data_IF_415770463568
#
_entry.id   IF_415770463568
#
_cell.length_a   1.000
_cell.length_b   1.000
_cell.length_c   1.000
_cell.angle_alpha   90.00
_cell.angle_beta   90.00
_cell.angle_gamma   90.00
#
_symmetry.space_group_name_H-M   'P 1'
#
loop_
_entity.id
_entity.type
_entity.pdbx_description
1 polymer ?
#
# COMPACT_ATOMS: atom_id res chain seq x y z
N UNK A 1 -15.59 6.75 2.56
CA UNK A 1 -15.99 5.38 2.60
C UNK A 1 -14.99 4.43 3.59
N UNK A 2 -15.50 3.33 4.34
CA UNK A 2 -14.53 2.60 4.77
C UNK A 2 -15.32 1.47 4.32
N UNK A 3 -13.52 0.76 4.11
CA UNK A 3 -13.60 -0.54 3.36
C UNK A 3 -14.66 -1.70 4.57
N UNK A 4 -15.07 -2.62 3.93
CA UNK A 4 -15.68 -4.05 4.13
C UNK A 4 -14.96 -5.27 4.83
N UNK A 5 -13.88 -5.32 3.62
CA UNK A 5 -13.02 -6.75 3.63
C UNK A 5 -11.57 -5.65 3.94
N UNK A 6 -11.03 -6.68 5.12
CA UNK A 6 -9.46 -6.26 5.48
C UNK A 6 -8.29 -7.21 5.08
N UNK A 7 -7.12 -6.90 5.16
CA UNK A 7 -6.42 -7.74 5.35
C UNK A 7 -6.37 -8.75 6.48
N UNK A 8 -6.08 -10.00 6.70
CA UNK A 8 -5.94 -10.55 8.60
C UNK A 8 -5.10 -9.77 9.14
N UNK A 9 -5.53 -10.21 10.74
CA UNK A 9 -4.88 -9.57 11.28
C UNK A 9 -3.27 -9.65 11.49
N UNK A 10 -2.71 -11.11 11.31
CA UNK A 10 -1.58 -11.45 11.26
C UNK A 10 -0.56 -10.35 10.13
N UNK A 11 -1.19 -9.93 9.30
CA UNK A 11 -0.70 -9.31 8.03
C UNK A 11 -0.89 -7.95 8.61
N UNK A 12 -1.62 -7.41 9.43
CA UNK A 12 -1.52 -6.05 10.35
C UNK A 12 -0.34 -6.45 10.96
N UNK A 13 -0.12 -7.33 11.44
CA UNK A 13 0.74 -7.59 12.62
C UNK A 13 2.05 -7.68 12.21
N UNK A 14 1.96 -8.16 10.95
CA UNK A 14 3.11 -8.81 10.27
C UNK A 14 3.80 -7.36 9.62
N UNK A 15 2.95 -6.47 9.36
CA UNK A 15 3.11 -5.42 8.68
C UNK A 15 3.86 -4.40 9.67
N UNK A 16 3.05 -4.19 11.14
CA UNK A 16 3.36 -3.26 11.99
C UNK A 16 5.10 -3.81 13.03
N UNK A 17 5.40 -4.80 12.45
CA UNK A 17 6.88 -5.57 12.87
C UNK A 17 7.17 -5.30 11.66
N UNK A 18 7.22 -5.09 10.80
CA UNK A 18 8.01 -4.82 9.65
C UNK A 18 8.81 -5.91 9.06
N UNK A 19 8.32 -7.38 9.17
CA UNK A 19 8.29 -8.42 8.84
C UNK A 19 7.40 -8.82 7.49
N UNK A 20 6.83 -8.18 6.93
CA UNK A 20 6.38 -8.33 5.45
C UNK A 20 7.48 -7.74 4.35
N UNK A 21 7.50 -8.58 3.27
CA UNK A 21 8.14 -7.92 1.73
C UNK A 21 7.46 -7.30 1.71
N UNK A 22 8.39 -6.62 0.56
CA UNK A 22 8.16 -5.08 0.33
C UNK A 22 6.52 -5.29 -0.45
N UNK A 23 6.33 -6.24 -1.71
CA UNK A 23 5.22 -5.57 -2.44
C UNK A 23 3.95 -5.92 -1.31
N UNK A 24 3.93 -6.69 -0.49
CA UNK A 24 2.60 -6.86 0.97
C UNK A 24 2.85 -5.71 1.55
N UNK A 25 3.91 -4.87 1.72
CA UNK A 25 4.23 -3.78 2.54
C UNK A 25 3.08 -2.62 1.77
N UNK A 26 3.37 -2.85 0.43
CA UNK A 26 2.51 -1.57 -0.42
C UNK A 26 1.64 -1.45 -0.23
N UNK A 27 1.35 -2.97 -0.56
CA UNK A 27 -0.22 -2.99 -0.35
C UNK A 27 -1.21 -2.84 1.04
N UNK A 28 -0.66 -3.26 1.70
CA UNK A 28 -0.69 -3.01 3.20
C UNK A 28 -1.13 -1.31 3.79
N UNK A 29 0.30 -1.02 3.55
CA UNK A 29 0.03 0.65 3.75
C UNK A 29 -1.13 1.59 2.95
N UNK A 30 -1.17 0.92 1.40
CA UNK A 30 -1.95 1.45 0.55
C UNK A 30 -3.60 1.28 1.39
N UNK A 31 -3.92 0.02 1.69
CA UNK A 31 -5.03 0.27 2.21
C UNK A 31 -5.38 0.68 4.02
N UNK A 32 -3.80 0.82 4.48
CA UNK A 32 -4.28 1.95 5.82
C UNK A 32 -4.50 3.03 5.18
N UNK A 33 -3.65 3.47 3.83
CA UNK A 33 -4.26 5.01 4.03
C UNK A 33 -6.01 5.14 3.71
N UNK A 34 -7.03 4.18 3.67
CA UNK A 34 -8.04 4.08 3.09
C UNK A 34 -8.81 3.70 4.18
N UNK A 35 -8.24 2.84 4.93
CA UNK A 35 -9.26 2.70 6.41
C UNK A 35 -8.40 2.50 7.60
N UNK A 36 -9.18 3.38 8.48
CA UNK A 36 -8.80 3.49 9.93
C UNK A 36 -9.08 2.80 10.97
N UNK A 37 -9.99 1.20 10.47
CA UNK A 37 -10.46 0.41 11.31
C UNK A 37 -8.73 -0.63 11.39
N UNK A 38 -8.14 -0.61 10.50
CA UNK A 38 -6.78 -1.62 10.22
C UNK A 38 -6.02 -0.45 10.97
N UNK A 39 -5.91 0.78 10.29
CA UNK A 39 -4.53 1.77 11.24
C UNK A 39 -4.68 1.83 12.72
N UNK A 40 -5.98 1.28 13.04
CA UNK A 40 -6.06 1.17 14.90
C UNK A 40 -5.73 -0.27 15.04
N UNK A 41 -5.32 -1.06 14.46
CA UNK A 41 -5.34 -2.53 14.17
C UNK A 41 -3.53 -2.43 14.76
N UNK A 42 -2.77 -1.84 13.52
CA UNK A 42 -1.30 -1.75 13.70
C UNK A 42 -0.86 -0.82 14.42
N UNK A 43 -1.39 0.31 15.00
CA UNK A 43 -1.16 1.70 16.10
C UNK A 43 -1.07 0.48 17.32
N UNK A 44 -2.14 -0.25 17.49
CA UNK A 44 -1.90 -1.02 18.67
C UNK A 44 -1.25 -2.04 18.54
N UNK A 45 -0.40 -2.58 18.10
CA UNK A 45 0.72 -3.30 17.60
C UNK A 45 1.82 -2.70 17.93
N UNK A 46 1.68 -1.58 17.26
CA UNK A 46 3.12 -0.64 17.32
C UNK A 46 3.45 -0.07 18.84
N UNK A 47 1.99 0.14 19.68
CA UNK A 47 2.16 0.64 20.86
C UNK A 47 3.13 -0.44 21.88
N UNK A 48 2.64 -2.19 21.21
CA UNK A 48 3.47 -3.05 22.07
C UNK A 48 4.95 -3.53 21.79
N UNK A 49 5.73 -2.82 20.49
CA UNK A 49 6.60 -2.25 20.12
C UNK A 49 7.56 -1.36 20.92
N UNK A 50 6.72 -0.36 21.02
CA UNK A 50 6.94 0.55 21.91
C UNK A 50 7.78 0.33 23.21
N UNK A 51 6.64 -0.32 24.19
CA UNK A 51 6.65 -0.70 25.29
C UNK A 51 8.17 -1.75 25.13
N UNK A 52 8.03 -2.50 24.35
CA UNK A 52 9.62 -3.48 24.52
C UNK A 52 10.62 -2.55 24.23
N UNK A 53 10.53 -1.24 23.14
CA UNK A 53 11.51 -0.81 23.13
C UNK A 53 12.87 0.38 24.60
N UNK A 54 11.18 0.21 25.37
CA UNK A 54 11.31 1.31 26.30
C UNK A 54 11.98 0.52 27.50
N UNK A 55 12.13 -0.90 27.71
CA UNK A 55 13.12 -1.72 28.13
C UNK A 55 14.38 -1.77 28.03
N UNK A 56 14.87 -1.11 26.66
CA UNK A 56 16.43 -1.80 26.07
C UNK A 56 17.17 -0.62 27.00
N UNK A 57 18.40 -1.05 27.09
CA UNK A 57 19.64 -0.05 27.57
C UNK A 57 19.43 1.41 26.89
N UNK A 58 19.83 2.26 27.35
CA UNK A 58 20.14 3.63 26.73
C UNK A 58 21.87 3.52 26.16
N UNK A 59 21.76 3.80 25.13
CA UNK A 59 23.26 4.13 24.37
C UNK A 59 23.86 5.67 24.26
N UNK A 60 24.75 5.74 24.95
CA UNK A 60 25.25 7.19 24.45
C UNK A 60 25.21 7.81 23.03
N UNK A 61 25.25 8.97 22.77
CA UNK A 61 25.37 9.57 21.86
C UNK A 61 26.47 10.30 21.45
N UNK A 62 27.05 10.57 20.26
CA UNK A 62 28.04 11.41 20.49
C UNK A 62 27.73 13.03 20.87
N UNK A 63 28.68 13.33 21.66
CA UNK A 63 28.30 14.49 21.90
C UNK A 63 28.36 16.09 20.71
N UNK A 64 27.29 16.22 20.89
CA UNK A 64 26.99 17.81 19.75
C UNK A 64 25.96 17.25 18.50
N UNK A 65 25.87 15.45 18.24
CA UNK A 65 24.61 15.45 17.75
C UNK A 65 23.61 16.00 17.46
N UNK A 66 23.06 16.11 18.71
CA UNK A 66 22.11 16.98 18.86
C UNK A 66 21.83 18.20 18.12
N UNK A 67 22.40 18.89 19.05
CA UNK A 67 22.87 20.43 18.06
C UNK A 67 23.31 20.25 16.60
N UNK A 68 24.07 19.32 15.84
CA UNK A 68 24.35 19.25 14.60
C UNK A 68 22.88 18.77 14.22
N UNK A 69 21.80 18.21 14.39
CA UNK A 69 20.56 17.87 13.78
C UNK A 69 19.69 18.81 13.94
N UNK A 70 19.54 19.97 15.01
CA UNK A 70 19.38 20.98 15.13
C UNK A 70 19.82 22.15 13.89
N UNK A 71 20.39 22.46 13.86
CA UNK A 71 21.41 23.25 12.95
C UNK A 71 20.92 23.37 11.32
N UNK A 72 21.00 21.58 11.32
CA UNK A 72 20.18 21.55 9.82
C UNK A 72 18.77 21.54 9.67
N UNK A 73 17.69 21.88 10.78
CA UNK A 73 16.91 21.97 10.20
C UNK A 73 16.33 23.21 10.33
N UNK A 74 17.40 24.09 10.67
CA UNK A 74 17.82 26.11 10.59
C UNK A 74 17.78 25.88 9.15
N UNK A 75 18.54 25.23 8.45
CA UNK A 75 19.10 25.07 6.93
C UNK A 75 18.08 24.76 6.12
N UNK A 76 17.00 23.91 7.00
CA UNK A 76 16.24 23.22 5.82
C UNK A 76 14.89 25.02 5.68
N UNK A 77 15.32 25.91 4.54
CA UNK A 77 14.46 26.60 3.85
C UNK A 77 13.42 26.29 3.33
N UNK A 78 12.78 26.64 4.04
CA UNK A 78 10.90 26.42 3.81
C UNK A 78 9.89 25.60 2.67
N UNK A 79 10.70 24.52 2.63
CA UNK A 79 10.22 23.85 1.52
C UNK A 79 8.59 22.96 1.80
N UNK A 80 8.06 23.71 2.45
CA UNK A 80 6.73 23.57 2.53
C UNK A 80 5.58 23.74 1.72
N UNK A 81 6.43 23.74 0.40
CA UNK A 81 5.64 23.43 -0.96
C UNK A 81 5.24 22.01 -1.04
N UNK A 82 5.23 20.98 0.08
CA UNK A 82 4.39 19.96 0.03
C UNK A 82 2.74 20.24 -0.36
N UNK A 83 2.44 21.10 -1.21
CA UNK A 83 1.42 21.21 -1.86
C UNK A 83 0.88 19.49 -2.19
N UNK A 84 -0.28 19.40 -1.28
CA UNK A 84 -0.82 18.44 -2.15
C UNK A 84 -1.41 18.61 -3.41
N UNK A 85 -0.15 18.36 -4.38
CA UNK A 85 -0.26 18.27 -5.83
C UNK A 85 -1.25 17.15 -6.20
N UNK A 86 -3.18 17.77 -5.59
CA UNK A 86 -4.02 17.00 -6.61
C UNK A 86 -3.87 17.46 -8.01
N UNK A 87 -3.05 16.24 -8.90
CA UNK A 87 -3.02 16.59 -10.40
C UNK A 87 -4.50 16.10 -10.57
N UNK A 88 -5.27 16.88 -10.49
CA UNK A 88 -6.96 17.28 -11.59
C UNK A 88 -6.25 16.36 -12.66
N UNK A 89 -6.47 15.43 -13.27
CA UNK A 89 -6.86 14.46 -14.29
C UNK A 89 -8.26 14.37 -14.25
N UNK A 90 -9.09 15.57 -14.97
CA UNK A 90 -10.49 15.38 -14.98
C UNK A 90 -11.16 14.14 -15.77
N UNK A 91 -10.36 13.51 -16.58
CA UNK A 91 -10.87 12.74 -17.44
C UNK A 91 -10.93 11.13 -16.94
N UNK A 92 -9.79 10.49 -15.96
CA UNK A 92 -10.33 9.26 -15.02
C UNK A 92 -9.11 9.43 -14.09
N UNK A 93 -10.24 10.53 -13.25
CA UNK A 93 -9.21 10.47 -11.73
C UNK A 93 -9.42 9.32 -11.13
N UNK A 94 -8.14 8.07 -10.96
CA UNK A 94 -8.54 7.26 -10.09
C UNK A 94 -7.32 7.80 -8.96
N UNK A 95 -7.78 8.29 -7.99
CA UNK A 95 -7.42 8.50 -6.94
C UNK A 95 -6.60 7.87 -6.37
N UNK A 96 -5.05 7.70 -6.37
CA UNK A 96 -4.21 6.52 -6.44
C UNK A 96 -3.57 6.76 -4.89
N UNK A 97 -3.67 6.63 -3.55
CA UNK A 97 -3.17 6.43 -2.36
C UNK A 97 -1.17 6.57 -2.45
N UNK A 98 -0.99 7.89 -2.05
CA UNK A 98 0.48 7.80 -1.93
C UNK A 98 1.63 6.84 -1.64
N UNK A 99 1.04 6.05 -0.49
CA UNK A 99 2.13 4.57 -0.61
C UNK A 99 2.64 3.73 -1.89
N UNK A 100 1.39 4.12 -2.50
CA UNK A 100 1.56 2.93 -4.30
C UNK A 100 1.88 4.27 -4.92
N UNK A 101 1.52 5.34 -5.00
CA UNK A 101 2.04 6.45 -5.82
C UNK A 101 3.61 6.70 -6.15
N UNK A 102 4.17 6.20 -4.77
CA UNK A 102 5.33 7.01 -4.66
C UNK A 102 6.55 5.61 -5.92
N UNK A 103 5.51 4.52 -5.87
CA UNK A 103 6.22 3.88 -6.62
C UNK A 103 5.71 3.47 -7.91
N UNK A 104 4.90 4.07 -8.90
CA UNK A 104 4.35 4.66 -9.99
C UNK A 104 5.36 5.67 -11.02
N UNK A 105 5.94 4.93 -12.12
CA UNK A 105 6.54 6.10 -12.83
C UNK A 105 5.96 7.05 -13.27
N UNK A 106 4.46 6.94 -13.32
CA UNK A 106 3.34 7.78 -14.32
C UNK A 106 2.25 8.04 -13.65
N UNK A 107 1.25 9.01 -14.04
CA UNK A 107 0.34 8.67 -14.11
C UNK A 107 -0.98 7.27 -13.88
N UNK A 108 -2.09 7.40 -13.38
CA UNK A 108 -2.29 6.02 -14.22
C UNK A 108 -2.50 5.21 -15.55
N UNK A 109 -3.27 6.80 -15.91
CA UNK A 109 -3.83 6.10 -17.59
C UNK A 109 -2.22 6.37 -18.91
N UNK A 110 -1.18 7.01 -17.89
CA UNK A 110 0.38 7.19 -18.71
C UNK A 110 0.60 5.78 -18.67
N UNK A 111 0.78 4.55 -17.28
CA UNK A 111 1.66 3.75 -17.33
C UNK A 111 1.62 2.89 -18.45
N UNK A 112 2.91 1.89 -18.83
CA UNK A 112 2.99 1.13 -19.90
C UNK A 112 2.01 -0.19 -19.93
N UNK A 113 0.52 -0.11 -19.74
CA UNK A 113 -0.41 -1.09 -19.93
C UNK A 113 -0.22 -2.04 -21.03
N UNK A 114 0.16 -3.25 -20.27
CA UNK A 114 -0.35 -4.45 -21.79
C UNK A 114 -1.26 -5.41 -21.37
N UNK A 115 -1.79 -5.77 -22.57
CA UNK A 115 -2.77 -6.24 -23.23
C UNK A 115 -3.04 -7.81 -22.62
N UNK A 116 -4.07 -8.42 -21.30
CA UNK A 116 -3.60 -9.83 -20.55
C UNK A 116 -4.88 -10.74 -21.30
N UNK A 117 -5.99 -10.11 -21.84
CA UNK A 117 -7.11 -10.43 -22.22
C UNK A 117 -8.43 -9.12 -23.01
N UNK A 118 -9.50 -9.79 -23.72
CA UNK A 118 -10.43 -8.73 -23.72
C UNK A 118 -11.19 -8.38 -22.25
N UNK A 119 -10.66 -6.82 -22.47
CA UNK A 119 -11.17 -6.02 -21.17
C UNK A 119 -10.49 -6.44 -20.11
N UNK A 120 -9.14 -6.87 -20.32
CA UNK A 120 -7.80 -7.01 -19.45
C UNK A 120 -6.89 -6.28 -19.62
N UNK A 121 -6.10 -5.58 -18.92
CA UNK A 121 -5.18 -4.98 -19.16
C UNK A 121 -4.08 -4.85 -17.74
N UNK A 122 -2.43 -5.01 -17.81
CA UNK A 122 -2.14 -5.19 -16.42
C UNK A 122 -0.53 -4.40 -16.46
N UNK A 123 -0.43 -3.81 -15.70
CA UNK A 123 1.30 -3.35 -15.73
C UNK A 123 1.82 -3.40 -14.06
N UNK A 124 2.91 -4.36 -14.55
CA UNK A 124 3.86 -4.35 -13.72
C UNK A 124 4.31 -3.23 -12.84
N UNK A 125 4.42 -3.36 -11.18
CA UNK A 125 5.27 -2.25 -10.75
C UNK A 125 6.87 -2.53 -10.15
N UNK A 126 7.45 -2.05 -10.39
CA UNK A 126 9.21 -2.55 -10.12
C UNK A 126 9.49 -2.09 -8.58
N UNK A 127 9.95 -3.35 -7.96
CA UNK A 127 10.35 -3.10 -6.65
C UNK A 127 11.57 -3.76 -6.66
N UNK A 128 12.45 -3.47 -5.39
CA UNK A 128 14.15 -3.62 -5.24
C UNK A 128 13.83 -5.21 -4.78
N UNK A 129 13.30 -5.58 -4.02
CA UNK A 129 12.98 -7.15 -3.74
C UNK A 129 12.86 -7.98 -4.64
N UNK A 130 13.94 -8.78 -4.49
CA UNK A 130 13.37 -10.27 -5.00
C UNK A 130 12.62 -11.02 -4.03
N UNK A 131 11.15 -11.35 -4.60
CA UNK A 131 9.78 -11.88 -4.10
C UNK A 131 8.80 -11.48 -4.62
N UNK A 132 7.65 -11.89 -4.22
CA UNK A 132 6.40 -11.82 -4.78
C UNK A 132 6.19 -10.63 -5.84
N UNK A 133 5.76 -10.70 -6.28
CA UNK A 133 5.11 -9.49 -7.75
C UNK A 133 3.92 -8.60 -6.94
N UNK A 134 3.76 -7.45 -7.42
CA UNK A 134 2.98 -6.33 -7.22
C UNK A 134 2.57 -5.98 -9.19
N UNK A 135 1.08 -5.64 -8.59
CA UNK A 135 1.28 -4.65 -10.14
C UNK A 135 -0.58 -4.53 -10.12
N UNK A 136 -0.69 -3.36 -11.57
CA UNK A 136 -1.94 -3.04 -11.40
C UNK A 136 -2.77 -3.92 -12.69
N UNK A 137 -3.78 -4.01 -11.99
CA UNK A 137 -4.86 -4.87 -13.18
C UNK A 137 -5.94 -3.77 -13.58
N UNK A 138 -6.09 -3.38 -14.54
CA UNK A 138 -7.34 -2.53 -15.69
C UNK A 138 -8.27 -3.57 -15.88
N UNK A 139 -10.07 -3.74 -15.50
CA UNK A 139 -10.35 -4.35 -15.73
C UNK A 139 -12.01 -3.55 -16.21
N UNK A 140 -12.43 -3.83 -17.62
CA UNK A 140 -13.64 -3.32 -18.06
C UNK A 140 -14.38 -3.90 -17.30
N UNK A 141 -15.43 -3.06 -17.44
CA UNK A 141 -17.08 -3.06 -16.91
C UNK A 141 -17.44 -4.50 -17.32
N UNK A 142 -18.14 -5.23 -16.56
CA UNK A 142 -18.74 -6.48 -17.16
C UNK A 142 -18.23 -7.58 -17.46
N UNK A 143 -16.43 -7.33 -17.67
CA UNK A 143 -15.29 -8.65 -17.83
C UNK A 143 -15.49 -9.30 -16.66
N UNK A 144 -15.77 -11.24 -17.33
CA UNK A 144 -15.38 -11.99 -16.52
C UNK A 144 -14.04 -11.95 -16.41
N UNK A 145 -13.41 -12.25 -14.96
CA UNK A 145 -11.90 -12.93 -15.12
C UNK A 145 -12.26 -14.26 -14.96
N UNK A 146 -11.43 -15.37 -16.31
CA UNK A 146 -11.62 -16.65 -15.44
C UNK A 146 -10.71 -17.02 -13.72
N UNK A 147 -11.22 -18.15 -13.60
CA UNK A 147 -10.50 -18.94 -12.53
C UNK A 147 -9.48 -19.24 -12.87
N UNK A 148 -8.57 -18.73 -12.33
CA UNK A 148 -6.97 -19.03 -12.53
C UNK A 148 -6.42 -19.56 -11.37
N UNK A 149 -5.17 -20.70 -11.65
CA UNK A 149 -4.77 -20.82 -10.55
C UNK A 149 -3.74 -20.14 -9.72
N UNK A 150 -3.25 -19.91 -8.43
CA UNK A 150 -2.58 -19.00 -8.09
C UNK A 150 -1.34 -20.26 -7.48
N UNK A 151 0.17 -19.92 -8.02
CA UNK A 151 1.46 -20.69 -6.91
C UNK A 151 1.66 -20.05 -5.87
N UNK A 152 0.69 -19.77 -4.46
CA UNK A 152 1.32 -19.25 -3.15
C UNK A 152 -0.30 -18.04 -2.97
N UNK A 153 -0.11 -17.31 -2.29
CA UNK A 153 -0.61 -16.57 -1.80
C UNK A 153 -1.27 -15.11 -2.36
N UNK A 154 -2.22 -14.84 -2.59
CA UNK A 154 -2.50 -13.58 -3.72
C UNK A 154 -3.11 -12.73 -3.02
N UNK A 155 -3.05 -11.29 -2.72
CA UNK A 155 -3.74 -10.59 -2.28
C UNK A 155 -3.88 -9.24 -3.23
N UNK A 156 -6.00 -9.15 -3.59
CA UNK A 156 -5.77 -8.08 -4.35
C UNK A 156 -6.43 -6.96 -3.93
N UNK A 157 -6.09 -5.65 -3.81
CA UNK A 157 -7.18 -4.29 -3.44
C UNK A 157 -7.72 -3.18 -4.28
N UNK A 158 -8.80 -3.23 -4.13
CA UNK A 158 -9.54 -2.65 -5.01
C UNK A 158 -8.78 -0.76 -4.94
N UNK A 159 -8.49 0.29 -6.00
CA UNK A 159 -8.17 1.29 -6.19
C UNK A 159 -9.66 2.17 -6.51
N UNK A 160 -10.00 1.53 -7.29
CA UNK A 160 -11.30 2.24 -8.36
C UNK A 160 -12.40 1.41 -8.67
N UNK A 161 -13.67 1.77 -8.51
CA UNK A 161 -15.12 0.56 -8.76
C UNK A 161 -14.86 -0.56 -7.96
N UNK A 162 -15.81 -1.83 -8.24
CA UNK A 162 -15.87 -2.88 -7.62
C UNK A 162 -15.89 -4.31 -8.82
N UNK A 163 -15.85 -5.40 -7.64
CA UNK A 163 -16.01 -6.39 -8.26
C UNK A 163 -16.65 -7.47 -7.76
N UNK A 164 -17.23 -8.60 -8.35
CA UNK A 164 -18.10 -9.89 -7.53
C UNK A 164 -17.52 -10.66 -7.84
N UNK A 165 -17.47 -11.92 -6.77
CA UNK A 165 -17.10 -13.28 -6.97
C UNK A 165 -17.45 -14.38 -6.56
N UNK A 166 -17.44 -15.15 -5.86
CA UNK A 166 -18.19 -16.05 -5.29
C UNK A 166 -18.15 -16.08 -3.56
N UNK A 167 -17.18 -15.34 -3.40
CA UNK A 167 -16.42 -14.98 -2.19
C UNK A 167 -17.20 -13.72 -1.33
N UNK A 168 -17.63 -12.68 -2.33
CA UNK A 168 -18.50 -11.33 -2.21
C UNK A 168 -18.51 -10.41 -3.08
N UNK A 169 -18.27 -9.27 -2.45
CA UNK A 169 -18.55 -7.99 -3.80
C UNK A 169 -17.68 -7.09 -2.55
N UNK A 170 -16.57 -6.75 -3.18
CA UNK A 170 -15.57 -5.86 -2.81
C UNK A 170 -15.56 -4.54 -4.06
N UNK A 171 -15.42 -3.32 -3.62
CA UNK A 171 -15.20 -1.87 -3.41
C UNK A 171 -13.82 -1.51 -3.05
N UNK A 172 -14.03 -0.25 -3.66
CA UNK A 172 -12.57 0.69 -3.17
C UNK A 172 -11.99 0.57 -1.51
N UNK A 173 -11.18 0.44 -1.48
CA UNK A 173 -10.46 -0.12 -0.08
C UNK A 173 -10.65 -1.26 0.28
N UNK A 174 -11.31 -2.33 -0.30
CA UNK A 174 -11.34 -3.23 0.48
C UNK A 174 -9.96 -4.15 0.02
N UNK A 175 -9.57 -5.34 1.00
CA UNK A 175 -8.73 -6.19 0.33
C UNK A 175 -9.27 -7.63 -0.06
N UNK A 176 -9.04 -8.43 -0.98
CA UNK A 176 -9.30 -9.79 -1.16
C UNK A 176 -7.94 -10.59 -0.94
N UNK A 177 -7.90 -11.35 -0.39
CA UNK A 177 -6.94 -12.31 -0.20
C UNK A 177 -7.49 -14.13 -0.35
N UNK A 178 -6.59 -14.67 -0.96
CA UNK A 178 -6.94 -15.86 -1.96
C UNK A 178 -5.55 -16.70 -0.96
N UNK A 179 -5.68 -17.70 0.03
CA UNK A 179 -4.99 -18.69 0.50
C UNK A 179 -5.01 -19.69 -0.32
N UNK A 180 -4.13 -20.32 -0.84
CA UNK A 180 -4.54 -21.92 -1.21
C UNK A 180 -4.28 -22.82 -0.52
N UNK A 181 -5.49 -23.68 -0.79
CA UNK A 181 -5.99 -24.75 -0.20
C UNK A 181 -5.25 -25.77 -0.53
#
# INVERSE_FOLDING_TARGET
>A
MNASHHPSDDLLWSYAAGSLDEPSSILIATHLSLCPVCRAVVAKAESVGGELFEDLASEDIEAGSLAAVLARLDDIEDSSSIAAETIDDEAENISVPRPLKDYLPASVPSLPWRWLGPGVRYTAINTEARGPKIGLLRIAPGTKVPMHGHSGNEMTMVLAGGFTDATGSYQRGDVRSEERR
#
